data_IF_789427032245
#
_entry.id   IF_789427032245
#
_cell.length_a   1.000
_cell.length_b   1.000
_cell.length_c   1.000
_cell.angle_alpha   90.00
_cell.angle_beta   90.00
_cell.angle_gamma   90.00
#
_symmetry.space_group_name_H-M   'P 1'
#
loop_
_entity.id
_entity.type
_entity.pdbx_description
1 polymer ?
#
# COMPACT_ATOMS: atom_id res chain seq x y z
N UNK A 1 -15.74 30.88 -0.11
CA UNK A 1 -16.42 31.16 0.73
C UNK A 1 -16.16 31.74 2.21
N UNK A 2 -17.37 32.58 2.69
CA UNK A 2 -16.50 33.16 4.19
C UNK A 2 -16.46 31.99 5.15
N UNK A 3 -15.76 32.05 6.04
CA UNK A 3 -15.46 31.55 7.45
C UNK A 3 -17.06 31.72 8.40
N UNK A 4 -17.82 32.10 8.53
CA UNK A 4 -18.68 32.67 8.85
C UNK A 4 -19.98 31.39 8.45
N UNK A 5 -20.34 31.13 7.02
CA UNK A 5 -21.13 30.33 6.08
C UNK A 5 -20.28 28.30 6.47
N UNK A 6 -19.30 28.83 6.99
CA UNK A 6 -18.92 27.09 7.10
C UNK A 6 -19.03 26.86 8.35
N UNK A 7 -19.49 27.94 9.83
CA UNK A 7 -19.60 27.13 10.76
C UNK A 7 -21.08 26.94 10.64
N UNK A 8 -21.92 27.85 10.56
CA UNK A 8 -23.50 27.33 10.14
C UNK A 8 -23.74 26.22 9.56
N UNK A 9 -22.86 26.09 8.38
CA UNK A 9 -23.38 24.75 7.47
C UNK A 9 -22.88 23.17 8.51
N UNK A 10 -22.12 23.55 9.26
CA UNK A 10 -21.59 22.34 10.16
C UNK A 10 -22.53 21.99 11.59
N UNK A 11 -22.74 23.23 11.74
CA UNK A 11 -24.25 23.48 12.84
C UNK A 11 -25.09 22.51 12.44
N UNK A 12 -25.82 22.79 11.19
CA UNK A 12 -26.98 22.55 10.50
C UNK A 12 -27.40 20.93 11.36
N UNK A 13 -28.50 21.03 11.67
CA UNK A 13 -28.87 19.63 12.14
C UNK A 13 -29.44 18.50 10.66
N UNK A 14 -29.15 19.73 9.99
CA UNK A 14 -29.55 19.19 8.23
C UNK A 14 -28.20 17.82 8.01
N UNK A 15 -28.63 16.84 8.19
CA UNK A 15 -27.04 15.61 7.81
C UNK A 15 -26.89 15.64 6.44
N UNK A 16 -27.46 15.75 5.22
CA UNK A 16 -27.44 15.90 4.15
C UNK A 16 -26.82 17.39 3.77
N UNK A 17 -27.02 18.68 4.05
CA UNK A 17 -26.34 20.23 4.09
C UNK A 17 -24.97 19.75 4.76
N UNK A 18 -24.68 19.30 6.02
CA UNK A 18 -23.74 19.04 6.51
C UNK A 18 -22.64 18.37 5.57
N UNK A 19 -23.64 17.07 5.20
CA UNK A 19 -22.31 16.56 4.18
C UNK A 19 -21.67 16.98 2.48
N UNK A 20 -22.87 17.76 2.37
CA UNK A 20 -22.43 18.89 1.23
C UNK A 20 -21.62 19.75 1.69
N UNK A 21 -21.54 20.48 2.49
CA UNK A 21 -20.81 21.43 3.10
C UNK A 21 -19.12 20.95 3.63
N UNK A 22 -19.37 19.85 4.03
CA UNK A 22 -18.25 19.03 4.32
C UNK A 22 -17.08 18.22 2.92
N UNK A 23 -17.70 17.54 2.06
CA UNK A 23 -17.73 17.39 0.96
C UNK A 23 -17.12 18.33 -0.17
N UNK A 24 -17.70 20.13 -0.03
CA UNK A 24 -17.24 20.61 -1.09
C UNK A 24 -15.93 21.15 -0.87
N UNK A 25 -15.58 21.31 0.82
CA UNK A 25 -14.38 21.44 1.66
C UNK A 25 -13.26 20.78 1.80
N UNK A 26 -13.41 19.35 1.98
CA UNK A 26 -12.65 18.57 1.98
C UNK A 26 -12.26 17.84 0.97
N UNK A 27 -13.20 17.88 -0.19
CA UNK A 27 -13.01 17.17 -1.12
C UNK A 27 -11.76 17.57 -2.07
N UNK A 28 -11.67 18.60 -2.24
CA UNK A 28 -10.16 19.04 -3.09
C UNK A 28 -9.08 19.24 -2.11
N UNK A 29 -9.07 19.14 -0.91
CA UNK A 29 -8.06 19.16 -0.47
C UNK A 29 -7.60 17.48 -0.16
N UNK A 30 -8.14 16.35 -0.63
CA UNK A 30 -8.53 14.67 -0.71
C UNK A 30 -8.18 14.56 -1.98
N UNK A 31 -9.10 15.24 -2.95
CA UNK A 31 -8.65 15.03 -4.70
C UNK A 31 -8.10 15.95 -5.25
N UNK A 32 -7.15 16.15 -5.04
CA UNK A 32 -6.20 17.68 -5.74
C UNK A 32 -6.42 17.14 -7.29
N UNK A 33 -6.55 18.14 -8.17
CA UNK A 33 -6.73 18.19 -9.90
C UNK A 33 -5.72 17.19 -10.09
N UNK A 34 -4.49 16.60 -10.13
CA UNK A 34 -4.39 15.76 -10.91
C UNK A 34 -4.51 14.21 -10.30
N UNK A 35 -4.99 14.24 -9.21
CA UNK A 35 -5.64 12.67 -8.47
C UNK A 35 -7.11 12.72 -9.34
N UNK A 36 -7.02 11.26 -10.43
CA UNK A 36 -8.12 11.09 -11.21
C UNK A 36 -9.11 10.38 -10.12
N UNK A 37 -8.78 10.07 -8.77
CA UNK A 37 -9.85 8.94 -8.26
C UNK A 37 -9.96 8.28 -7.66
N UNK A 38 -10.47 7.43 -6.91
CA UNK A 38 -10.41 6.29 -6.20
C UNK A 38 -12.28 5.86 -6.59
N UNK A 39 -12.72 6.29 -7.26
CA UNK A 39 -14.09 5.98 -7.34
C UNK A 39 -14.88 4.80 -7.90
N UNK A 40 -13.39 4.06 -9.54
CA UNK A 40 -14.36 3.10 -10.28
C UNK A 40 -13.01 1.98 -10.11
N UNK A 41 -13.56 0.92 -10.07
CA UNK A 41 -12.30 0.04 -9.87
C UNK A 41 -11.81 0.24 -11.13
N UNK A 42 -10.60 0.08 -11.48
CA UNK A 42 -9.40 -0.39 -12.34
C UNK A 42 -9.06 -1.61 -12.24
N UNK A 43 -9.30 -3.00 -13.12
CA UNK A 43 -8.67 -4.21 -13.20
C UNK A 43 -6.88 -3.53 -13.94
N UNK A 44 -6.16 -4.51 -13.77
CA UNK A 44 -5.12 -4.38 -14.05
C UNK A 44 -5.14 -4.72 -15.50
N UNK A 45 -3.90 -3.94 -16.11
CA UNK A 45 -4.28 -4.30 -18.09
C UNK A 45 -3.26 -5.24 -18.25
N UNK A 46 -3.04 -6.16 -17.85
CA UNK A 46 -2.35 -7.24 -18.18
C UNK A 46 -2.37 -8.75 -17.70
N UNK A 47 -2.27 -9.73 -18.69
CA UNK A 47 -2.91 -10.97 -18.21
C UNK A 47 -1.91 -11.94 -17.68
N UNK A 48 -0.38 -11.95 -18.24
CA UNK A 48 0.73 -13.05 -17.50
C UNK A 48 1.10 -12.46 -16.08
N UNK A 49 1.34 -13.16 -15.00
CA UNK A 49 1.63 -12.84 -13.69
C UNK A 49 3.42 -12.11 -13.63
N UNK A 50 3.00 -11.26 -13.07
CA UNK A 50 4.54 -10.36 -13.65
C UNK A 50 5.74 -11.31 -12.04
N UNK A 51 4.72 -12.14 -10.97
CA UNK A 51 5.73 -12.44 -10.15
C UNK A 51 4.75 -14.13 -9.85
N UNK A 52 5.65 -14.82 -8.99
CA UNK A 52 5.48 -16.39 -8.60
C UNK A 52 4.23 -15.98 -7.32
N UNK A 53 4.30 -14.91 -6.65
CA UNK A 53 3.45 -14.61 -5.87
C UNK A 53 2.07 -14.40 -6.72
N UNK A 54 1.80 -13.38 -7.14
CA UNK A 54 0.85 -13.18 -8.37
C UNK A 54 0.11 -14.70 -9.02
N UNK A 55 1.18 -15.12 -9.38
CA UNK A 55 1.12 -16.74 -10.14
C UNK A 55 0.23 -17.78 -9.48
N UNK A 56 0.58 -17.90 -7.84
CA UNK A 56 0.26 -18.61 -7.01
C UNK A 56 -1.53 -18.63 -6.79
N UNK A 57 -1.58 -17.17 -6.51
CA UNK A 57 -3.20 -15.97 -5.82
C UNK A 57 -3.54 -16.64 -7.27
N UNK A 58 -3.45 -16.27 -8.57
CA UNK A 58 -4.41 -16.01 -9.86
C UNK A 58 -4.75 -17.92 -9.90
N UNK A 59 -3.75 -19.14 -9.60
CA UNK A 59 -4.10 -20.09 -9.78
C UNK A 59 -5.26 -20.66 -8.35
N UNK A 60 -5.67 -19.74 -7.72
CA UNK A 60 -5.93 -20.50 -6.39
C UNK A 60 -5.49 -21.04 -4.88
N UNK A 61 -3.99 -20.94 -5.09
CA UNK A 61 -3.43 -21.75 -4.35
C UNK A 61 -3.23 -21.01 -3.42
N UNK A 62 -2.84 -22.23 -1.69
CA UNK A 62 -2.65 -21.48 -0.78
C UNK A 62 -1.59 -20.83 -0.42
N UNK A 63 -1.56 -19.64 -0.22
CA UNK A 63 -0.34 -18.69 -0.42
C UNK A 63 0.03 -18.64 1.20
N UNK A 64 1.95 -19.11 0.65
CA UNK A 64 1.96 -18.58 2.75
C UNK A 64 3.25 -17.45 2.64
N UNK A 65 3.02 -16.59 2.92
CA UNK A 65 4.55 -14.93 3.22
C UNK A 65 5.05 -15.37 4.25
N UNK A 66 6.17 -14.77 4.46
CA UNK A 66 6.62 -14.58 5.63
C UNK A 66 7.18 -12.64 5.84
N UNK A 67 6.84 -11.78 6.81
CA UNK A 67 7.86 -10.86 7.29
C UNK A 67 8.87 -10.98 7.84
N UNK A 68 9.98 -10.80 7.43
CA UNK A 68 11.61 -10.22 7.89
C UNK A 68 11.63 -8.80 7.94
N UNK A 69 11.84 -8.57 9.22
CA UNK A 69 12.17 -7.30 9.54
C UNK A 69 13.59 -6.89 9.51
N UNK A 70 14.19 -5.67 8.44
CA UNK A 70 15.41 -5.37 7.84
C UNK A 70 16.38 -4.79 9.40
N UNK A 71 17.54 -5.64 9.23
CA UNK A 71 18.79 -5.17 9.91
C UNK A 71 19.16 -4.06 10.57
N UNK A 72 19.40 -3.89 11.76
CA UNK A 72 20.21 -2.45 12.28
C UNK A 72 21.77 -2.48 12.14
N UNK A 73 22.12 -2.78 10.70
CA UNK A 73 23.41 -2.81 10.25
C UNK A 73 23.68 -2.85 8.60
N UNK A 74 24.59 -2.21 8.07
CA UNK A 74 25.03 -2.44 6.98
C UNK A 74 25.28 -3.47 6.37
N UNK A 75 25.56 -4.69 6.92
CA UNK A 75 26.19 -5.99 6.64
C UNK A 75 24.89 -6.39 6.62
N UNK A 76 24.68 -7.52 5.43
CA UNK A 76 23.39 -8.46 4.63
C UNK A 76 23.85 -9.83 5.49
N UNK A 77 24.71 -9.93 6.63
CA UNK A 77 24.99 -11.68 6.67
C UNK A 77 23.31 -12.29 7.24
N UNK A 78 23.27 -11.18 8.29
CA UNK A 78 21.83 -11.97 9.09
C UNK A 78 20.48 -11.76 7.87
N UNK A 79 20.61 -10.92 7.25
CA UNK A 79 19.69 -11.07 6.40
C UNK A 79 19.27 -12.08 6.07
N UNK A 80 21.00 -12.18 5.16
CA UNK A 80 20.63 -13.50 4.47
C UNK A 80 20.53 -15.01 4.87
N UNK A 81 20.75 -15.13 6.10
CA UNK A 81 20.48 -15.90 7.47
C UNK A 81 18.70 -16.12 7.57
N UNK A 82 18.45 -15.07 7.89
CA UNK A 82 17.12 -15.12 8.01
C UNK A 82 16.11 -15.62 6.63
N UNK A 83 16.59 -15.24 5.59
CA UNK A 83 15.82 -15.49 4.40
C UNK A 83 16.27 -16.76 4.02
N UNK A 84 17.01 -17.60 4.01
CA UNK A 84 17.60 -18.68 4.31
C UNK A 84 16.47 -19.81 4.98
N UNK A 85 16.20 -19.49 5.91
CA UNK A 85 15.47 -19.87 7.12
C UNK A 85 13.82 -20.32 6.61
N UNK A 86 13.46 -18.92 6.33
CA UNK A 86 12.02 -19.06 6.00
C UNK A 86 11.81 -19.43 4.49
N UNK A 87 12.91 -19.16 3.14
CA UNK A 87 12.48 -19.27 2.17
C UNK A 87 12.06 -20.89 1.73
N UNK A 88 12.33 -21.64 1.95
CA UNK A 88 11.77 -23.14 1.78
C UNK A 88 9.94 -23.12 2.35
N UNK A 89 9.35 -22.00 3.13
CA UNK A 89 8.16 -22.78 3.53
C UNK A 89 7.25 -21.55 2.85
N UNK A 90 7.75 -20.53 2.32
CA UNK A 90 6.86 -19.11 2.00
C UNK A 90 7.26 -18.61 0.51
N UNK A 91 6.12 -18.74 -0.23
CA UNK A 91 6.02 -18.14 -1.52
C UNK A 91 6.65 -16.65 -1.82
N UNK A 92 6.73 -15.79 -0.92
CA UNK A 92 7.61 -14.66 -1.04
C UNK A 92 7.59 -14.00 0.52
N UNK A 93 8.63 -13.24 0.76
CA UNK A 93 9.41 -12.19 1.83
C UNK A 93 8.98 -10.65 1.38
N UNK A 94 8.15 -10.50 2.78
CA UNK A 94 8.01 -8.92 2.74
C UNK A 94 9.13 -8.44 3.74
N UNK A 95 9.49 -7.49 3.27
CA UNK A 95 10.57 -6.56 3.98
C UNK A 95 10.12 -4.99 4.15
N UNK A 96 10.05 -5.12 5.64
CA UNK A 96 9.44 -3.86 6.24
C UNK A 96 10.31 -1.92 5.94
N UNK A 97 9.30 -1.24 5.60
CA UNK A 97 9.75 0.35 5.64
C UNK A 97 9.53 0.82 6.57
N UNK A 98 11.05 1.42 7.52
CA UNK A 98 10.71 2.00 8.57
C UNK A 98 9.79 1.85 9.61
N UNK A 99 9.88 0.48 10.34
CA UNK A 99 8.97 0.22 10.97
C UNK A 99 9.10 1.12 12.26
N UNK A 100 8.12 1.30 12.57
CA UNK A 100 8.22 2.09 13.94
C UNK A 100 8.70 3.51 14.01
N UNK A 101 8.67 4.03 12.75
CA UNK A 101 9.46 4.94 11.90
C UNK A 101 11.51 4.96 12.86
N UNK A 102 11.60 3.71 12.73
CA UNK A 102 13.22 3.25 12.98
C UNK A 102 14.25 3.17 11.61
N UNK A 103 15.19 3.46 11.52
CA UNK A 103 16.10 3.42 10.53
C UNK A 103 16.64 2.30 10.61
N UNK A 104 16.42 1.38 9.31
CA UNK A 104 17.46 0.39 9.33
C UNK A 104 17.45 0.23 7.90
N UNK A 105 18.13 -1.04 7.60
CA UNK A 105 18.45 -1.22 6.02
C UNK A 105 16.97 -1.20 5.07
N UNK A 106 17.52 -0.55 4.10
CA UNK A 106 16.11 -0.05 3.48
C UNK A 106 15.36 -1.13 2.44
N UNK A 107 14.51 -1.19 2.37
CA UNK A 107 13.25 -2.54 2.15
C UNK A 107 13.91 -2.88 0.65
N UNK A 108 14.10 -1.59 0.03
CA UNK A 108 14.85 -2.04 -1.32
C UNK A 108 15.78 -2.73 -1.28
N UNK A 109 16.65 -2.23 -0.62
CA UNK A 109 18.11 -3.61 -0.39
C UNK A 109 17.83 -4.76 0.06
N UNK A 110 16.92 -4.91 0.91
CA UNK A 110 16.64 -6.09 1.43
C UNK A 110 16.07 -6.92 0.11
N UNK A 111 15.35 -6.13 -0.04
CA UNK A 111 14.63 -6.85 -1.67
C UNK A 111 15.27 -7.59 -2.13
N UNK A 112 16.82 -6.59 -2.92
CA UNK A 112 17.70 -6.65 -3.78
C UNK A 112 18.68 -8.11 -3.38
N UNK A 113 19.02 -8.02 -2.65
CA UNK A 113 19.40 -9.39 -1.39
C UNK A 113 19.06 -10.41 -1.52
N UNK A 114 17.25 -10.56 -1.21
CA UNK A 114 16.52 -11.59 -1.34
C UNK A 114 16.13 -12.10 -2.90
N UNK A 115 16.45 -10.80 -3.93
CA UNK A 115 16.06 -11.54 -5.26
C UNK A 115 17.49 -12.01 -5.47
N UNK A 116 18.45 -11.77 -5.27
CA UNK A 116 20.01 -12.53 -5.45
C UNK A 116 20.27 -13.79 -4.37
N UNK A 117 19.70 -13.35 -3.48
CA UNK A 117 19.49 -15.69 -2.83
C UNK A 117 18.01 -16.35 -3.50
N UNK A 118 17.51 -15.98 -4.63
CA UNK A 118 16.42 -16.32 -5.61
C UNK A 118 15.38 -16.39 -4.06
N UNK A 119 14.98 -15.56 -3.57
CA UNK A 119 13.88 -15.36 -2.54
C UNK A 119 12.95 -14.54 -3.26
N UNK A 120 11.95 -14.58 -3.17
CA UNK A 120 10.92 -13.84 -3.76
C UNK A 120 10.70 -12.45 -2.80
N UNK A 121 10.71 -11.16 -3.51
CA UNK A 121 10.91 -10.38 -2.30
C UNK A 121 9.38 -9.56 -2.80
N UNK A 122 8.46 -8.92 -1.63
CA UNK A 122 7.50 -7.85 -1.52
C UNK A 122 8.36 -6.43 -0.81
N UNK A 123 8.22 -5.76 -1.50
CA UNK A 123 8.70 -4.35 -1.49
C UNK A 123 7.85 -3.79 -0.77
N UNK A 124 8.04 -3.49 0.69
CA UNK A 124 6.70 -2.55 1.74
C UNK A 124 7.55 -1.09 1.14
N UNK A 125 6.70 -0.14 0.77
CA UNK A 125 6.61 1.33 0.57
C UNK A 125 5.57 2.33 1.66
N UNK A 126 6.74 2.93 2.25
CA UNK A 126 5.98 4.16 3.82
C UNK A 126 5.83 5.23 2.63
N UNK A 127 4.44 5.65 2.55
CA UNK A 127 3.98 7.20 1.97
C UNK A 127 4.71 8.23 2.43
N UNK A 128 4.32 8.16 3.73
CA UNK A 128 5.43 8.96 5.31
C UNK A 128 6.42 9.53 4.64
N UNK A 129 7.19 8.49 4.44
CA UNK A 129 9.15 9.24 3.92
C UNK A 129 8.64 9.33 2.56
N UNK A 130 8.05 9.94 1.52
CA UNK A 130 7.95 9.51 0.25
C UNK A 130 7.04 10.83 -0.61
N UNK A 131 8.05 11.63 -1.71
CA UNK A 131 7.12 12.26 -2.38
C UNK A 131 6.62 11.55 -4.09
N UNK A 132 6.09 12.55 -5.17
CA UNK A 132 5.60 11.88 -5.94
C UNK A 132 6.73 11.63 -6.75
N UNK A 133 8.03 12.23 -6.83
CA UNK A 133 9.32 11.81 -7.59
C UNK A 133 9.97 11.02 -7.15
N UNK A 134 10.17 10.61 -5.99
CA UNK A 134 10.64 10.07 -5.36
C UNK A 134 10.07 8.39 -5.19
N UNK A 135 9.05 8.52 -5.45
CA UNK A 135 7.86 6.99 -4.82
C UNK A 135 8.39 6.63 -7.24
N UNK A 136 8.20 7.52 -8.23
CA UNK A 136 8.34 7.27 -9.01
C UNK A 136 9.36 6.92 -9.87
N UNK A 137 10.33 7.58 -9.07
CA UNK A 137 11.99 7.28 -9.06
C UNK A 137 12.56 5.62 -8.63
N UNK A 138 11.78 5.48 -7.38
CA UNK A 138 12.28 4.26 -6.56
C UNK A 138 11.66 2.86 -7.25
N UNK A 139 10.53 3.31 -7.79
CA UNK A 139 9.60 1.99 -8.33
C UNK A 139 10.29 1.63 -9.72
N UNK A 140 10.36 2.72 -10.67
CA UNK A 140 11.52 2.13 -11.56
C UNK A 140 13.01 1.49 -11.35
N UNK A 141 13.29 1.96 -10.22
CA UNK A 141 14.89 1.15 -9.96
C UNK A 141 14.48 -0.37 -9.01
N UNK A 142 12.96 -0.45 -8.30
CA UNK A 142 12.61 -1.31 -8.10
C UNK A 142 12.67 -2.79 -9.03
N UNK A 143 11.96 -2.28 -10.50
CA UNK A 143 11.39 -3.23 -11.24
C UNK A 143 12.61 -3.69 -11.92
N UNK A 144 13.88 -2.65 -11.89
CA UNK A 144 14.94 -2.93 -12.79
C UNK A 144 15.73 -4.32 -11.92
N UNK A 145 15.96 -3.89 -10.68
CA UNK A 145 16.25 -4.62 -9.35
C UNK A 145 15.57 -6.16 -9.37
N UNK A 146 14.56 -6.50 -10.60
CA UNK A 146 13.85 -7.94 -10.20
C UNK A 146 12.53 -7.55 -9.44
N UNK A 147 12.08 -6.45 -8.77
CA UNK A 147 11.46 -6.55 -7.59
C UNK A 147 9.71 -5.90 -8.45
N UNK A 148 9.19 -6.73 -8.38
CA UNK A 148 7.77 -6.78 -9.01
C UNK A 148 6.95 -6.54 -8.14
N UNK A 149 6.32 -7.05 -6.82
CA UNK A 149 5.27 -7.13 -5.85
C UNK A 149 6.04 -5.76 -4.70
N UNK A 150 4.87 -5.33 -4.30
CA UNK A 150 4.89 -3.60 -3.91
C UNK A 150 3.69 -3.48 -2.86
N UNK A 151 4.05 -3.52 -1.38
CA UNK A 151 3.17 -3.15 -0.71
C UNK A 151 3.13 -1.96 -0.13
N UNK A 152 2.25 -1.23 -0.87
CA UNK A 152 1.30 0.11 -0.27
C UNK A 152 1.14 0.16 0.82
N UNK A 153 1.91 1.43 1.96
CA UNK A 153 1.39 1.30 3.23
C UNK A 153 1.71 3.16 3.59
N UNK A 154 1.10 3.45 4.39
CA UNK A 154 0.97 4.71 4.79
C UNK A 154 2.17 5.21 5.88
N UNK A 155 2.71 4.41 6.50
CA UNK A 155 3.87 4.21 7.45
C UNK A 155 2.81 4.74 8.77
N UNK A 156 3.61 4.60 9.87
CA UNK A 156 3.64 4.93 11.29
C UNK A 156 4.05 6.73 11.46
N UNK A 157 3.47 7.02 12.34
CA UNK A 157 3.80 8.79 13.13
C UNK A 157 5.28 8.59 13.28
N UNK A 158 6.13 9.30 12.70
CA UNK A 158 7.38 9.91 13.57
C UNK A 158 7.26 10.23 14.82
N UNK A 159 6.51 10.23 15.55
CA UNK A 159 6.10 10.65 16.94
C UNK A 159 6.69 9.32 18.14
N UNK A 160 6.46 7.58 17.05
CA UNK A 160 6.66 6.91 17.43
C UNK A 160 8.01 6.28 17.92
N UNK A 161 8.47 6.88 16.59
CA UNK A 161 10.17 6.53 16.32
C UNK A 161 11.09 7.07 17.88
N UNK A 162 12.16 7.12 17.65
CA UNK A 162 13.39 7.38 18.66
C UNK A 162 13.82 8.81 18.32
N UNK A 163 13.98 9.71 18.96
CA UNK A 163 14.43 11.01 19.17
C UNK A 163 16.39 10.86 18.03
N UNK A 164 16.27 11.86 17.07
CA UNK A 164 15.87 12.67 16.87
C UNK A 164 14.49 12.76 15.51
N UNK A 165 13.65 13.09 15.58
CA UNK A 165 12.05 12.97 14.47
C UNK A 165 11.99 13.75 13.56
N UNK A 166 11.82 12.71 12.44
CA UNK A 166 11.26 13.48 11.49
C UNK A 166 10.66 14.31 10.95
N UNK A 167 10.57 15.65 10.20
CA UNK A 167 9.48 16.93 10.10
C UNK A 167 7.76 16.38 9.86
N UNK A 168 6.92 16.28 10.88
CA UNK A 168 5.38 15.48 10.30
C UNK A 168 5.07 16.39 9.40
N UNK A 169 5.48 17.65 9.36
CA UNK A 169 4.73 18.29 8.24
C UNK A 169 5.17 18.24 6.54
N UNK A 170 6.23 17.61 6.43
CA UNK A 170 5.87 16.77 4.99
C UNK A 170 5.80 15.09 4.48
N UNK A 171 4.85 15.61 4.36
CA UNK A 171 3.48 14.50 3.90
C UNK A 171 3.18 14.51 2.55
N UNK A 172 3.60 14.21 1.30
CA UNK A 172 2.90 14.75 0.03
C UNK A 172 1.91 13.93 -0.65
N UNK A 173 1.54 12.57 0.04
CA UNK A 173 1.05 11.41 -0.64
C UNK A 173 0.55 10.36 0.10
N UNK A 174 -0.46 10.07 0.11
CA UNK A 174 -1.19 8.71 0.84
C UNK A 174 -1.06 7.25 0.52
N UNK A 175 -1.39 6.16 1.03
CA UNK A 175 -1.04 5.13 0.51
C UNK A 175 -1.87 4.99 -0.69
N UNK A 176 -3.14 5.45 -0.87
CA UNK A 176 -4.51 5.12 -2.13
C UNK A 176 -3.55 6.33 -3.05
N UNK A 177 -2.69 7.08 -2.88
CA UNK A 177 -2.45 7.75 -3.85
C UNK A 177 -1.23 7.32 -4.35
N UNK A 178 -0.29 6.66 -3.77
CA UNK A 178 0.71 5.84 -4.06
C UNK A 178 0.30 5.04 -4.87
N UNK A 179 -0.52 3.65 -4.29
CA UNK A 179 -1.38 3.00 -5.44
C UNK A 179 -1.96 3.05 -6.88
N UNK A 180 -2.24 4.19 -6.77
CA UNK A 180 -2.95 4.48 -8.13
C UNK A 180 -1.76 5.54 -9.09
N UNK A 181 -1.12 5.84 -8.41
CA UNK A 181 0.24 6.40 -8.94
C UNK A 181 1.17 5.14 -10.04
N UNK A 182 1.25 4.45 -9.07
CA UNK A 182 1.83 3.30 -9.44
C UNK A 182 0.73 2.56 -10.34
N UNK A 183 -0.01 2.30 -10.38
CA UNK A 183 -1.45 1.88 -11.58
C UNK A 183 -1.26 2.32 -12.48
N UNK A 184 -1.02 3.67 -12.67
CA UNK A 184 -0.66 4.74 -13.86
C UNK A 184 -0.09 4.59 -14.59
N UNK A 185 1.50 4.64 -14.08
CA UNK A 185 2.84 4.14 -14.48
C UNK A 185 3.24 2.66 -15.10
N UNK A 186 2.10 1.67 -14.12
CA UNK A 186 2.12 0.51 -14.89
C UNK A 186 1.05 0.12 -16.35
N UNK A 187 0.17 0.76 -15.67
CA UNK A 187 -1.01 0.50 -16.90
C UNK A 187 -0.85 1.43 -18.05
N UNK A 188 -0.84 2.75 -17.74
CA UNK A 188 -0.81 3.75 -19.08
C UNK A 188 0.10 3.96 -19.37
N UNK A 189 1.53 3.74 -18.54
CA UNK A 189 2.58 3.56 -19.26
C UNK A 189 3.24 5.03 -19.13
N UNK A 190 2.63 6.21 -18.19
CA UNK A 190 2.70 7.32 -17.62
C UNK A 190 3.57 7.91 -16.49
N UNK A 191 4.33 9.08 -16.49
CA UNK A 191 4.54 9.59 -15.07
C UNK A 191 3.76 10.44 -15.04
N UNK A 192 3.56 10.64 -13.52
CA UNK A 192 2.67 11.63 -12.95
C UNK A 192 2.43 12.78 -13.78
N UNK A 193 3.46 13.31 -14.04
CA UNK A 193 3.83 15.03 -15.08
C UNK A 193 3.30 14.62 -16.31
N UNK A 194 2.56 13.27 -17.06
CA UNK A 194 1.61 12.73 -18.27
C UNK A 194 3.00 12.78 -19.30
N UNK A 195 4.38 12.63 -18.87
CA UNK A 195 5.87 11.71 -20.03
C UNK A 195 5.43 10.46 -20.32
N UNK A 196 5.25 10.28 -21.40
CA UNK A 196 5.38 8.90 -21.55
C UNK A 196 6.58 7.91 -20.99
N UNK A 197 6.63 6.95 -20.42
CA UNK A 197 7.75 5.85 -20.35
C UNK A 197 7.80 4.92 -21.60
N UNK A 198 9.12 4.46 -22.10
CA UNK A 198 9.45 3.70 -23.13
C UNK A 198 9.42 2.29 -22.55
N UNK A 199 9.55 1.96 -21.12
CA UNK A 199 9.10 0.34 -20.61
C UNK A 199 8.64 0.87 -19.18
N UNK A 200 7.23 0.87 -19.20
CA UNK A 200 6.41 0.64 -18.01
C UNK A 200 7.09 -0.07 -17.04
N UNK A 201 6.41 -0.12 -15.46
CA UNK A 201 7.28 -1.21 -14.81
C UNK A 201 5.89 -2.23 -14.65
N UNK A 202 6.44 -2.91 -14.55
CA UNK A 202 5.90 -4.44 -14.28
C UNK A 202 5.40 -4.87 -12.82
N UNK A 203 4.31 -4.35 -12.32
CA UNK A 203 3.63 -4.27 -10.75
C UNK A 203 2.71 -5.30 -10.31
N UNK A 204 2.56 -5.78 -9.35
CA UNK A 204 1.49 -6.81 -8.70
C UNK A 204 1.67 -5.57 -7.42
N UNK A 205 0.64 -5.07 -7.39
CA UNK A 205 0.57 -3.86 -6.47
C UNK A 205 -0.85 -4.55 -4.74
N UNK A 206 0.03 -4.46 -4.20
CA UNK A 206 -0.94 -4.88 -2.70
C UNK A 206 -0.80 -3.76 -1.57
N UNK A 207 -1.21 -3.31 -0.87
CA UNK A 207 -2.04 -2.77 -0.07
C UNK A 207 -1.82 -3.03 1.35
N UNK A 208 -1.59 -2.43 3.17
CA UNK A 208 -1.94 -2.97 4.16
C UNK A 208 -3.15 -2.54 4.32
N UNK A 209 -3.62 -3.20 5.40
CA UNK A 209 -5.35 -3.41 5.89
C UNK A 209 -4.97 -3.47 7.62
N UNK A 210 -5.78 -3.15 8.40
CA UNK A 210 -5.88 -3.02 9.73
C UNK A 210 -7.25 -2.86 10.39
N UNK A 211 -7.08 -3.85 11.47
CA UNK A 211 -9.21 -4.23 12.24
C UNK A 211 -9.23 -3.21 13.60
N UNK A 212 -8.17 -1.83 12.97
CA UNK A 212 -8.00 -0.55 14.16
C UNK A 212 -9.42 0.44 13.93
N UNK A 213 -9.97 0.15 12.59
CA UNK A 213 -10.98 1.05 12.64
C UNK A 213 -12.30 -0.14 12.83
N UNK A 214 -13.95 1.02 13.13
CA UNK A 214 -15.13 -0.39 12.50
C UNK A 214 -14.73 -1.04 11.74
N UNK A 215 -15.55 -2.05 10.93
CA UNK A 215 -15.29 -3.02 10.56
C UNK A 215 -16.08 -2.19 8.77
N UNK A 216 -16.94 -1.07 8.71
CA UNK A 216 -17.93 -0.41 8.13
C UNK A 216 -16.45 0.45 7.47
N UNK A 217 -15.72 1.51 8.41
CA UNK A 217 -14.97 2.30 7.90
C UNK A 217 -14.09 1.87 7.47
N UNK A 218 -13.19 0.80 7.99
CA UNK A 218 -12.10 0.25 7.16
C UNK A 218 -12.36 -0.38 5.70
N UNK A 219 -13.36 -1.03 5.72
CA UNK A 219 -13.98 -1.43 4.60
C UNK A 219 -14.25 -0.33 3.29
N UNK A 220 -14.77 1.19 3.79
CA UNK A 220 -14.50 1.97 2.67
C UNK A 220 -13.04 2.19 2.44
N UNK A 221 -12.07 2.40 3.41
CA UNK A 221 -10.78 2.79 3.03
C UNK A 221 -10.07 1.55 1.68
N UNK A 222 -10.71 0.43 2.38
CA UNK A 222 -9.90 -0.67 1.19
C UNK A 222 -10.48 -0.84 0.12
N UNK A 223 -12.21 -0.67 -0.15
CA UNK A 223 -12.85 -0.62 -1.74
C UNK A 223 -12.05 1.03 -2.62
N UNK A 224 -11.39 2.20 -1.34
CA UNK A 224 -10.69 3.35 -2.44
C UNK A 224 -9.34 2.70 -2.56
N UNK A 225 -8.77 1.63 -1.89
CA UNK A 225 -7.65 1.10 -2.07
C UNK A 225 -7.25 -0.14 -3.41
N UNK A 226 -8.76 -0.49 -3.11
CA UNK A 226 -8.93 -1.83 -4.69
C UNK A 226 -9.26 -0.56 -5.64
N UNK A 227 -10.18 0.05 -5.79
CA UNK A 227 -10.30 1.39 -6.97
C UNK A 227 -9.26 1.53 -7.39
N UNK A 228 -8.03 2.55 -6.55
CA UNK A 228 -7.04 2.73 -6.61
C UNK A 228 -5.79 1.67 -7.48
N UNK A 229 -6.12 0.79 -7.39
CA UNK A 229 -5.22 -0.56 -7.91
C UNK A 229 -4.57 -1.47 -7.17
N UNK A 230 -5.21 -1.77 -5.85
CA UNK A 230 -4.21 -2.49 -5.00
C UNK A 230 -5.01 -4.13 -5.39
N UNK A 231 -4.16 -5.17 -5.79
CA UNK A 231 -4.84 -6.32 -6.23
C UNK A 231 -4.85 -7.54 -5.45
N UNK A 232 -3.61 -7.29 -4.03
CA UNK A 232 -3.94 -8.09 -2.82
C UNK A 232 -3.77 -7.10 -1.75
N UNK A 233 -3.95 -7.87 -0.55
CA UNK A 233 -4.34 -6.94 0.95
C UNK A 233 -3.18 -8.03 1.71
N UNK A 234 -2.60 -7.22 2.57
CA UNK A 234 -1.76 -7.77 3.66
C UNK A 234 -2.33 -7.33 5.03
N UNK A 235 -2.88 -7.83 6.05
CA UNK A 235 -3.66 -7.47 7.37
C UNK A 235 -2.65 -7.50 8.20
N UNK A 236 -2.04 -6.16 8.90
CA UNK A 236 -1.57 -6.63 10.22
C UNK A 236 -1.73 -7.62 10.98
N UNK A 237 -0.94 -7.95 11.74
CA UNK A 237 -1.37 -9.23 12.75
C UNK A 237 -2.92 -9.04 13.58
N UNK A 238 -3.77 -10.49 13.66
CA UNK A 238 -5.30 -9.91 14.55
C UNK A 238 -5.24 -11.52 15.22
N UNK A 239 -5.57 -11.28 16.10
CA UNK A 239 -6.15 -12.46 17.34
C UNK A 239 -6.82 -12.65 17.56
N UNK A 240 -8.46 -11.99 17.03
CA UNK A 240 -9.52 -12.40 16.79
C UNK A 240 -10.33 -12.66 15.41
N UNK A 241 -10.69 -13.68 15.44
CA UNK A 241 -11.26 -14.03 14.23
C UNK A 241 -11.99 -13.45 13.97
N UNK A 242 -13.21 -13.22 14.89
CA UNK A 242 -14.72 -12.29 14.74
C UNK A 242 -14.60 -11.20 14.04
N UNK A 243 -13.19 -10.41 14.27
CA UNK A 243 -12.79 -9.27 13.46
C UNK A 243 -12.86 -9.54 11.67
N UNK A 244 -12.27 -10.52 11.04
CA UNK A 244 -11.95 -11.05 10.27
C UNK A 244 -13.64 -10.95 9.26
N UNK A 245 -14.37 -11.91 10.08
CA UNK A 245 -15.55 -12.45 9.33
C UNK A 245 -16.53 -10.71 9.18
N UNK A 246 -16.50 -10.21 10.23
CA UNK A 246 -17.87 -8.91 10.23
C UNK A 246 -16.43 -7.76 9.43
N UNK A 247 -15.62 -8.12 9.03
CA UNK A 247 -14.44 -7.07 8.04
C UNK A 247 -15.00 -7.94 6.38
N UNK A 248 -15.09 -8.93 6.33
CA UNK A 248 -14.76 -9.96 5.16
C UNK A 248 -16.12 -9.56 4.44
N UNK A 249 -17.51 -9.62 5.75
CA UNK A 249 -18.83 -9.28 5.18
C UNK A 249 -19.06 -7.73 4.75
N UNK A 250 -17.99 -6.86 5.02
CA UNK A 250 -18.32 -5.58 4.55
C UNK A 250 -17.70 -5.25 3.50
N UNK A 251 -16.61 -6.12 3.15
CA UNK A 251 -16.28 -6.25 1.58
C UNK A 251 -17.05 -6.55 0.49
N UNK A 252 -17.68 -7.72 1.24
CA UNK A 252 -18.89 -8.36 0.21
C UNK A 252 -20.06 -7.20 -0.04
N UNK A 253 -20.38 -6.92 0.98
CA UNK A 253 -21.44 -5.97 1.08
C UNK A 253 -20.85 -4.54 -0.66
N UNK A 254 -19.72 -4.50 -0.51
CA UNK A 254 -19.27 -3.60 -1.29
C UNK A 254 -18.88 -4.26 -2.56
N UNK A 255 -18.88 -5.24 -3.08
CA UNK A 255 -18.47 -6.54 -3.73
C UNK A 255 -17.22 -6.58 -4.78
N UNK A 256 -16.27 -6.37 -3.73
CA UNK A 256 -15.00 -6.38 -4.01
C UNK A 256 -14.44 -7.15 -3.45
N UNK A 257 -14.58 -8.42 -2.87
CA UNK A 257 -13.72 -9.74 -2.07
C UNK A 257 -13.36 -10.25 -3.64
N UNK A 258 -14.05 -10.47 -4.58
CA UNK A 258 -13.39 -10.68 -5.78
C UNK A 258 -12.76 -10.20 -7.00
N UNK A 259 -12.61 -8.62 -6.33
CA UNK A 259 -11.50 -8.05 -7.23
C UNK A 259 -10.00 -8.06 -6.43
N UNK A 260 -9.84 -9.03 -5.09
CA UNK A 260 -8.60 -8.45 -4.38
C UNK A 260 -8.20 -10.00 -3.76
N UNK A 261 -6.77 -10.09 -3.81
CA UNK A 261 -6.71 -10.89 -2.75
C UNK A 261 -6.14 -10.74 -1.60
N UNK A 262 -6.33 -11.83 -0.82
CA UNK A 262 -6.32 -11.62 0.66
C UNK A 262 -5.31 -12.75 1.90
N UNK A 263 -4.16 -11.69 2.07
CA UNK A 263 -2.68 -12.36 3.02
C UNK A 263 -3.54 -11.85 4.40
N UNK A 264 -3.70 -12.96 5.06
CA UNK A 264 -3.99 -12.75 6.85
C UNK A 264 -3.00 -12.92 7.72
N UNK A 265 -2.57 -11.70 8.43
CA UNK A 265 -1.39 -11.92 9.39
C UNK A 265 -1.49 -12.57 10.33
N UNK A 266 -0.61 -13.30 10.53
CA UNK A 266 -0.95 -14.24 11.71
C UNK A 266 0.60 -14.60 12.67
N UNK A 267 0.98 -14.56 13.96
CA UNK A 267 1.80 -14.91 14.60
C UNK A 267 2.09 -16.29 15.36
#
# INVERSE_FOLDING_TARGET
MGIGTFFRGLLSKDKEKKSLVRDSIFRPIRQPEWWQGDSEYHPAAYDEPVSDLERRLRNGEFVVTSEVMPPLSANSDKLIQNINIVKPYVVAVNFTDCASASPRMSSMACCKVAHDNHAEPVLQIAARDRTRSGLQSEIIGANELGVHNVLCISGDSARIGPAPMSNLNILDIDSIQMLWILRKMRDDGVYLDGRKMKNPPKLFLGAATSFTLEPELQAIRDHKKVNAGAQFFQTNLFFNPNCLDRWLEQLDKREILNKVYILVGVI
#
